data_IF_539994658338
#
_entry.id   IF_539994658338
#
_cell.length_a   1.000
_cell.length_b   1.000
_cell.length_c   1.000
_cell.angle_alpha   90.00
_cell.angle_beta   90.00
_cell.angle_gamma   90.00
#
_symmetry.space_group_name_H-M   'P 1'
#
loop_
_entity.id
_entity.type
_entity.pdbx_description
1 polymer ?
#
# COMPACT_ATOMS: atom_id res chain seq x y z
N UNK A 1 -21.21 -14.95 11.78
CA UNK A 1 -21.75 -14.11 10.54
C UNK A 1 -20.83 -13.78 9.30
N UNK A 2 -19.90 -14.10 8.66
CA UNK A 2 -19.34 -13.46 7.50
C UNK A 2 -19.82 -12.49 7.11
N UNK A 3 -19.67 -11.27 7.19
CA UNK A 3 -20.01 -10.36 6.41
C UNK A 3 -19.38 -10.25 5.20
N UNK A 4 -19.97 -10.30 3.72
CA UNK A 4 -18.91 -10.64 2.58
C UNK A 4 -18.63 -9.10 2.26
N UNK A 5 -16.94 -9.09 2.54
CA UNK A 5 -16.29 -7.79 2.25
C UNK A 5 -16.10 -7.67 1.13
N UNK A 6 -16.36 -8.41 0.31
CA UNK A 6 -16.36 -8.29 -1.03
C UNK A 6 -17.21 -7.24 -2.06
N UNK A 7 -18.27 -6.35 -1.04
CA UNK A 7 -18.97 -5.17 -1.67
C UNK A 7 -18.23 -4.36 -1.20
N UNK A 8 -17.36 -4.36 -0.19
CA UNK A 8 -16.44 -3.08 0.76
C UNK A 8 -15.40 -1.93 -0.08
N UNK A 9 -14.97 -3.94 -0.59
CA UNK A 9 -13.58 -3.77 -0.98
C UNK A 9 -13.25 -3.09 -2.23
N UNK A 10 -14.50 -3.33 -3.26
CA UNK A 10 -14.04 -3.40 -4.38
C UNK A 10 -14.83 -1.25 -4.82
N UNK A 11 -15.65 -1.36 -3.64
CA UNK A 11 -16.04 0.36 -3.42
C UNK A 11 -15.01 1.01 -2.98
N UNK A 12 -14.11 0.58 -2.31
CA UNK A 12 -13.52 1.72 -2.08
C UNK A 12 -12.49 1.82 -3.05
N UNK A 13 -11.75 0.62 -3.89
CA UNK A 13 -11.16 0.88 -5.32
C UNK A 13 -11.55 1.57 -6.25
N UNK A 14 -13.23 1.70 -6.26
CA UNK A 14 -13.57 2.16 -7.10
C UNK A 14 -13.39 4.00 -7.39
N UNK A 15 -13.84 4.49 -6.20
CA UNK A 15 -14.10 5.17 -4.95
C UNK A 15 -12.47 6.09 -5.23
N UNK A 16 -11.19 5.57 -4.81
CA UNK A 16 -10.14 5.97 -5.07
C UNK A 16 -9.93 5.92 -6.69
N UNK A 17 -10.39 4.97 -7.43
CA UNK A 17 -10.52 5.67 -8.85
C UNK A 17 -10.89 6.55 -9.67
N UNK A 18 -11.86 6.83 -9.02
CA UNK A 18 -12.62 7.86 -9.32
C UNK A 18 -11.68 9.51 -8.72
N UNK A 19 -11.20 9.18 -7.81
CA UNK A 19 -10.38 10.35 -7.33
C UNK A 19 -8.87 10.26 -7.45
N UNK A 20 -8.07 9.38 -7.79
CA UNK A 20 -6.95 9.60 -8.45
C UNK A 20 -7.34 8.14 -9.28
N UNK A 21 -6.84 7.54 -10.61
CA UNK A 21 -6.73 6.70 -11.35
C UNK A 21 -5.61 6.20 -11.54
N UNK A 22 -3.86 7.18 -11.58
CA UNK A 22 -3.60 6.82 -11.62
C UNK A 22 -2.65 5.79 -10.42
N UNK A 23 -3.16 6.20 -9.29
CA UNK A 23 -2.77 5.56 -7.95
C UNK A 23 -3.56 4.43 -7.75
N UNK A 24 -5.42 3.97 -8.17
CA UNK A 24 -5.97 2.83 -7.91
C UNK A 24 -5.08 1.90 -8.62
N UNK A 25 -5.07 2.65 -9.95
CA UNK A 25 -4.18 1.24 -11.05
C UNK A 25 -2.51 1.15 -10.40
N UNK A 26 -1.89 1.92 -9.74
CA UNK A 26 -0.85 1.23 -9.21
C UNK A 26 -1.26 0.38 -8.37
N UNK A 27 -1.99 0.75 -7.07
CA UNK A 27 -2.17 -0.72 -6.42
C UNK A 27 -2.80 -1.83 -6.73
N UNK A 28 -3.67 -1.91 -7.90
CA UNK A 28 -3.94 -2.85 -8.69
C UNK A 28 -3.04 -4.03 -9.35
N UNK A 29 -1.58 -3.14 -10.01
CA UNK A 29 0.04 -3.89 -10.38
C UNK A 29 0.22 -4.81 -9.60
N UNK A 30 0.38 -3.68 -8.47
CA UNK A 30 1.24 -4.05 -6.94
C UNK A 30 0.20 -5.44 -5.99
N UNK A 31 -0.78 -5.41 -6.12
CA UNK A 31 -1.43 -6.73 -5.66
C UNK A 31 -1.48 -7.63 -6.70
N UNK A 32 -1.81 -7.63 -8.01
CA UNK A 32 -1.71 -8.67 -8.90
C UNK A 32 -0.28 -9.22 -9.23
N UNK A 33 0.97 -8.73 -8.52
CA UNK A 33 2.02 -9.51 -8.65
C UNK A 33 2.52 -9.55 -6.81
N UNK A 34 2.29 -9.04 -6.61
CA UNK A 34 1.98 -9.83 -4.75
C UNK A 34 1.57 -11.50 -4.93
N UNK A 35 0.05 -11.62 -5.15
CA UNK A 35 -0.73 -12.48 -5.39
C UNK A 35 0.45 -13.50 -6.03
N UNK A 36 0.91 -13.13 -7.54
CA UNK A 36 1.47 -14.49 -7.83
C UNK A 36 2.76 -14.71 -7.29
N UNK A 37 3.76 -13.79 -6.86
CA UNK A 37 5.03 -14.64 -5.94
C UNK A 37 4.21 -14.98 -4.48
N UNK A 38 3.39 -14.18 -3.93
CA UNK A 38 2.98 -15.20 -2.80
C UNK A 38 2.49 -16.71 -3.26
N UNK A 39 1.91 -16.80 -4.38
CA UNK A 39 1.17 -18.12 -4.95
C UNK A 39 2.30 -18.73 -5.43
N UNK A 40 3.33 -18.43 -5.90
CA UNK A 40 5.01 -19.10 -6.58
C UNK A 40 5.33 -19.64 -5.19
N UNK A 41 5.59 -18.63 -4.12
CA UNK A 41 6.43 -18.95 -2.82
C UNK A 41 5.71 -20.27 -2.14
N UNK A 42 3.99 -21.12 -2.86
CA UNK A 42 3.60 -21.38 -1.72
C UNK A 42 3.13 -21.07 -0.34
N UNK A 43 2.91 -19.97 -0.03
CA UNK A 43 2.10 -19.25 0.76
C UNK A 43 0.57 -19.84 1.04
N UNK A 44 0.22 -19.80 2.31
CA UNK A 44 -1.42 -20.20 2.67
C UNK A 44 -2.15 -19.23 2.24
N UNK A 45 -3.38 -19.63 1.54
CA UNK A 45 -4.56 -19.16 1.15
C UNK A 45 -4.79 -17.72 1.79
N UNK A 46 -4.78 -17.87 2.85
CA UNK A 46 -5.04 -17.10 3.89
C UNK A 46 -4.36 -15.80 3.93
N UNK A 47 -2.80 -16.30 4.31
CA UNK A 47 -1.66 -14.96 3.83
C UNK A 47 -1.72 -14.87 2.08
N UNK A 48 -2.38 -15.46 1.56
CA UNK A 48 -2.25 -14.52 0.15
C UNK A 48 -3.38 -13.53 0.12
N UNK A 49 -4.44 -13.79 0.52
CA UNK A 49 -5.60 -13.02 0.63
C UNK A 49 -4.95 -11.83 1.32
N UNK A 50 -4.86 -11.97 2.36
CA UNK A 50 -4.31 -10.52 3.22
C UNK A 50 -3.21 -10.34 2.09
N UNK A 51 -2.09 -10.97 1.57
CA UNK A 51 -1.71 -9.83 1.05
C UNK A 51 -2.22 -9.29 -0.32
N UNK A 52 -3.04 -9.79 -0.91
CA UNK A 52 -4.05 -9.11 -2.34
C UNK A 52 -4.73 -8.03 -1.54
N UNK A 53 -5.47 -7.88 -0.15
CA UNK A 53 -6.41 -6.74 0.32
C UNK A 53 -5.17 -5.70 0.93
N UNK A 54 -4.28 -5.96 1.08
CA UNK A 54 -3.24 -4.82 1.82
C UNK A 54 -2.08 -4.42 0.74
N UNK A 55 -2.28 -5.10 -0.61
CA UNK A 55 -1.60 -4.70 -1.64
C UNK A 55 -2.24 -3.45 -2.17
N UNK A 56 -3.74 -3.41 -2.54
CA UNK A 56 -4.42 -3.05 -2.57
C UNK A 56 -4.85 -1.51 -1.56
N UNK A 57 -4.91 -2.19 -0.69
CA UNK A 57 -5.30 -0.38 0.02
C UNK A 57 -4.32 0.29 0.52
N UNK A 58 -2.56 -0.58 0.34
CA UNK A 58 -1.05 0.27 1.06
C UNK A 58 -1.39 1.85 0.97
N UNK A 59 -2.32 2.19 -0.52
CA UNK A 59 -1.98 3.52 -0.63
C UNK A 59 -3.13 4.58 -0.49
N UNK A 60 -4.03 3.74 0.07
CA UNK A 60 -5.20 4.48 0.74
C UNK A 60 -5.14 5.57 1.45
N UNK A 61 -3.90 5.95 2.23
CA UNK A 61 -3.96 6.95 2.92
C UNK A 61 -3.64 8.29 1.91
N UNK A 62 -2.84 8.24 0.81
CA UNK A 62 -2.79 9.32 -0.82
C UNK A 62 -4.43 9.64 -0.53
N UNK A 63 -5.41 9.38 -0.33
CA UNK A 63 -6.71 10.52 -0.29
C UNK A 63 -6.94 11.36 -0.05
N UNK A 64 -5.75 11.68 1.24
CA UNK A 64 -5.40 12.78 2.39
C UNK A 64 -4.39 13.88 1.97
N UNK A 65 -3.57 13.20 0.91
CA UNK A 65 -2.25 14.26 0.64
C UNK A 65 -3.18 14.73 -1.14
N UNK A 66 -2.87 16.40 -0.78
CA UNK A 66 -3.51 16.52 -1.79
C UNK A 66 -3.16 16.25 -3.00
N UNK A 67 -4.01 16.59 -4.60
CA UNK A 67 -2.86 16.20 -5.75
C UNK A 67 -2.01 16.99 -6.44
N UNK A 68 -2.13 18.11 -6.27
CA UNK A 68 -0.25 19.19 -6.26
C UNK A 68 0.84 18.47 -5.83
N UNK A 69 0.56 17.96 -4.93
CA UNK A 69 1.99 16.94 -4.52
C UNK A 69 1.97 15.72 -4.89
N UNK A 70 0.89 15.03 -5.22
CA UNK A 70 1.32 13.90 -6.38
C UNK A 70 1.51 13.83 -7.20
N UNK A 71 1.10 14.94 -8.06
CA UNK A 71 1.07 14.78 -9.60
C UNK A 71 2.49 16.30 -9.75
N UNK A 72 3.12 17.02 -9.17
CA UNK A 72 4.26 17.40 -9.01
C UNK A 72 5.47 17.27 -9.91
N UNK A 73 5.44 18.42 -10.44
CA UNK A 73 6.65 17.55 -11.68
C UNK A 73 8.16 17.80 -11.20
N UNK A 74 8.94 17.28 -10.79
CA UNK A 74 10.20 17.48 -10.28
C UNK A 74 10.02 16.98 -8.67
N UNK A 75 11.25 18.00 -7.54
CA UNK A 75 11.46 17.05 -6.61
C UNK A 75 10.40 17.61 -5.79
N UNK A 76 9.88 17.19 -4.69
CA UNK A 76 8.85 17.65 -3.42
C UNK A 76 10.03 18.41 -2.50
N UNK A 77 9.31 19.19 -2.09
CA UNK A 77 9.60 19.93 -0.44
C UNK A 77 10.06 19.24 0.08
N UNK A 78 10.59 19.54 1.55
CA UNK A 78 10.65 18.84 2.53
C UNK A 78 9.57 18.83 3.35
N UNK A 79 8.32 19.46 3.52
CA UNK A 79 7.20 19.96 3.88
C UNK A 79 5.96 19.24 2.72
N UNK A 80 6.27 19.30 1.58
CA UNK A 80 5.47 18.17 0.80
C UNK A 80 5.67 16.79 0.75
N UNK A 81 6.93 16.65 1.51
CA UNK A 81 7.64 15.31 1.43
C UNK A 81 7.06 14.37 2.51
N UNK A 82 6.98 15.47 4.13
CA UNK A 82 6.55 15.02 5.13
C UNK A 82 5.44 14.60 4.92
N UNK A 83 4.48 15.53 4.34
CA UNK A 83 2.84 15.04 4.10
C UNK A 83 2.89 13.82 3.46
N UNK A 84 2.92 13.89 2.34
CA UNK A 84 3.15 12.57 1.84
C UNK A 84 3.69 11.25 2.26
N UNK A 85 4.96 11.19 3.10
CA UNK A 85 5.59 10.45 4.36
C UNK A 85 4.32 9.82 5.01
N UNK A 86 3.28 10.61 5.85
CA UNK A 86 2.48 10.18 6.66
C UNK A 86 1.13 9.73 6.12
N UNK A 87 0.91 8.96 4.55
CA UNK A 87 0.25 8.39 4.05
C UNK A 87 -0.20 6.76 4.81
N UNK A 88 1.08 6.30 4.90
CA UNK A 88 0.83 4.69 5.81
C UNK A 88 -0.01 5.06 6.92
N UNK A 89 0.17 6.22 7.82
CA UNK A 89 -0.81 6.50 8.92
C UNK A 89 -1.94 7.07 8.65
N UNK A 90 -2.15 7.56 7.86
CA UNK A 90 -3.77 7.78 7.20
C UNK A 90 -4.35 6.68 7.03
N UNK A 91 -3.80 5.79 5.94
CA UNK A 91 -4.47 4.76 5.66
C UNK A 91 -4.35 3.83 6.94
N UNK A 92 -3.86 3.21 7.65
CA UNK A 92 -3.82 2.48 8.57
C UNK A 92 -4.99 2.88 9.74
N UNK A 93 -5.64 4.16 9.85
CA UNK A 93 -7.04 4.79 10.54
C UNK A 93 -7.91 4.96 9.65
N UNK A 94 -7.98 4.83 8.33
CA UNK A 94 -8.61 4.52 7.25
C UNK A 94 -9.15 2.53 7.23
N UNK A 95 -8.40 1.96 7.31
CA UNK A 95 -8.75 0.67 7.05
C UNK A 95 -8.92 -0.13 8.87
N UNK A 96 -9.10 0.80 9.67
CA UNK A 96 -9.25 0.24 10.75
C UNK A 96 -10.90 0.45 10.98
N UNK A 97 -11.08 2.02 10.82
CA UNK A 97 -12.45 2.51 10.71
C UNK A 97 -13.16 1.85 10.38
N UNK A 98 -13.06 1.06 8.91
CA UNK A 98 -13.65 0.26 7.97
C UNK A 98 -13.56 -1.06 8.24
N UNK A 99 -12.49 -1.60 9.03
CA UNK A 99 -13.06 -3.31 9.89
C UNK A 99 -12.11 -3.80 9.15
N UNK A 100 -11.06 -3.46 8.44
CA UNK A 100 -9.99 -4.83 8.02
C UNK A 100 -9.58 -5.40 9.32
N UNK A 101 -8.79 -6.58 8.82
CA UNK A 101 -7.81 -7.11 9.78
C UNK A 101 -6.55 -6.51 10.18
N UNK A 102 -5.96 -6.59 11.50
CA UNK A 102 -4.26 -6.54 11.81
C UNK A 102 -3.43 -6.67 10.94
N UNK A 103 -3.10 -7.42 10.18
CA UNK A 103 -2.63 -8.09 8.91
C UNK A 103 -2.46 -7.14 7.99
N UNK A 104 -3.96 -6.83 7.23
CA UNK A 104 -4.19 -5.59 6.02
C UNK A 104 -3.47 -4.39 6.57
N UNK A 105 -3.73 -4.07 8.37
CA UNK A 105 -3.33 -2.51 8.81
C UNK A 105 -1.96 -2.76 8.65
N UNK A 106 -1.19 -3.74 9.12
CA UNK A 106 0.09 -3.74 9.13
C UNK A 106 1.10 -4.00 7.94
N UNK A 107 0.43 -3.96 6.19
CA UNK A 107 0.87 -3.90 5.27
C UNK A 107 0.85 -2.57 4.99
N UNK A 108 -0.38 -1.78 5.15
CA UNK A 108 -0.42 -0.97 5.26
C UNK A 108 0.37 0.38 5.64
N UNK A 109 0.44 -0.47 7.00
CA UNK A 109 1.40 0.92 7.40
C UNK A 109 3.04 0.92 7.58
N UNK A 110 3.08 -0.43 7.32
CA UNK A 110 4.76 -0.77 7.26
C UNK A 110 4.93 -1.08 5.67
N UNK A 111 4.38 -0.71 4.08
CA UNK A 111 4.80 -1.04 3.18
C UNK A 111 5.94 -0.30 2.99
N UNK A 112 6.59 0.94 3.64
CA UNK A 112 7.72 1.63 3.39
C UNK A 112 9.03 0.91 4.27
N UNK A 113 8.52 0.44 4.81
CA UNK A 113 9.74 -0.38 6.02
C UNK A 113 10.55 -0.91 5.02
N UNK A 114 11.92 -0.94 5.73
CA UNK A 114 13.47 -1.87 4.96
C UNK A 114 13.70 -2.24 5.96
N UNK A 115 14.40 -3.87 5.66
CA UNK A 115 15.31 -4.24 6.00
C UNK A 115 16.31 -4.28 6.96
N UNK A 116 17.01 -2.82 6.73
CA UNK A 116 17.95 -2.19 7.05
C UNK A 116 17.43 -1.24 7.92
N UNK A 117 16.31 -1.16 8.47
CA UNK A 117 15.63 -0.01 9.45
C UNK A 117 16.07 1.57 8.68
N UNK A 118 16.09 1.54 7.79
CA UNK A 118 16.06 2.93 7.04
C UNK A 118 14.43 3.29 6.45
N UNK A 119 13.56 2.62 6.46
CA UNK A 119 12.40 2.88 6.07
C UNK A 119 11.44 3.81 7.22
N UNK A 120 10.53 3.52 6.82
CA UNK A 120 9.25 4.40 7.96
C UNK A 120 7.91 4.15 7.80
N UNK A 121 6.91 3.95 8.50
CA UNK A 121 6.54 4.93 9.23
C UNK A 121 7.62 4.60 10.78
N UNK A 122 7.68 3.35 11.34
CA UNK A 122 8.25 3.11 12.75
C UNK A 122 9.92 2.67 12.30
N UNK A 123 10.37 2.47 11.30
CA UNK A 123 11.83 2.20 11.53
C UNK A 123 12.13 1.02 11.52
N UNK A 124 11.20 -0.56 11.23
CA UNK A 124 11.14 -1.54 11.39
C UNK A 124 12.40 -2.03 10.86
N UNK A 125 13.19 -2.89 11.52
CA UNK A 125 14.23 -3.94 11.06
C UNK A 125 14.65 -4.94 10.87
N UNK A 126 14.93 -6.16 9.70
CA UNK A 126 15.06 -7.80 9.69
C UNK A 126 13.65 -8.27 10.07
N UNK A 127 13.64 -9.27 11.24
CA UNK A 127 12.44 -10.02 11.17
C UNK A 127 11.29 -9.15 11.94
N UNK A 128 11.37 -8.13 12.33
CA UNK A 128 10.50 -7.54 12.75
C UNK A 128 9.40 -7.34 11.30
N UNK A 129 9.81 -6.71 10.46
CA UNK A 129 9.23 -6.68 9.34
C UNK A 129 8.30 -7.60 8.62
N UNK A 130 6.59 -8.17 8.49
CA UNK A 130 6.33 -9.44 8.19
C UNK A 130 6.66 -9.59 6.74
N UNK A 131 6.54 -10.62 6.32
CA UNK A 131 7.02 -11.65 5.15
C UNK A 131 5.88 -10.69 4.13
N UNK A 132 4.74 -10.39 4.35
CA UNK A 132 3.79 -9.72 3.92
C UNK A 132 3.85 -8.20 3.12
N UNK A 133 4.52 -7.49 4.37
CA UNK A 133 4.90 -6.26 4.71
C UNK A 133 6.18 -6.52 3.38
N UNK A 134 7.19 -7.12 3.34
CA UNK A 134 8.49 -7.19 2.64
C UNK A 134 8.06 -7.57 1.33
N UNK A 135 6.89 -8.61 0.65
CA UNK A 135 6.81 -8.36 -0.49
C UNK A 135 6.21 -7.50 -0.99
N UNK A 136 5.13 -7.16 -0.40
CA UNK A 136 4.32 -5.37 -1.03
C UNK A 136 5.53 -4.16 -0.96
N UNK A 137 6.35 -4.11 0.14
CA UNK A 137 7.25 -3.02 -0.38
C UNK A 137 8.43 -3.48 -1.31
N UNK A 138 8.65 -4.64 -1.59
CA UNK A 138 9.59 -4.98 -2.91
C UNK A 138 8.79 -4.86 -4.25
N UNK A 139 7.40 -4.75 -4.04
CA UNK A 139 6.55 -4.56 -5.37
C UNK A 139 5.96 -3.38 -6.09
N UNK A 140 6.19 -2.44 -4.49
CA UNK A 140 5.65 -1.14 -5.03
C UNK A 140 7.07 -0.89 -5.76
N UNK A 141 8.10 -0.88 -5.00
CA UNK A 141 9.07 -0.19 -5.64
C UNK A 141 9.30 -0.92 -7.23
N UNK A 142 9.14 -2.07 -7.59
CA UNK A 142 9.37 -2.09 -8.71
C UNK A 142 7.96 -1.78 -9.59
N UNK A 143 6.68 -1.89 -9.08
CA UNK A 143 5.48 -1.35 -10.05
C UNK A 143 5.49 0.31 -10.11
N UNK A 144 6.56 0.99 -9.52
CA UNK A 144 6.66 2.22 -9.35
C UNK A 144 8.08 2.82 -10.41
N UNK A 145 8.78 1.93 -10.20
CA UNK A 145 10.11 2.00 -11.11
C UNK A 145 9.67 1.47 -13.02
N UNK A 146 8.75 0.89 -12.96
CA UNK A 146 8.84 0.26 -14.35
C UNK A 146 7.52 1.30 -14.98
N UNK A 147 7.07 2.39 -14.63
CA UNK A 147 6.51 3.27 -15.26
C UNK A 147 7.29 4.56 -16.10
N UNK A 148 6.96 5.16 -16.84
CA UNK A 148 7.35 6.05 -17.76
C UNK A 148 7.19 7.40 -16.48
N UNK A 149 8.43 8.02 -15.95
CA UNK A 149 7.88 8.80 -15.32
C UNK A 149 9.09 10.28 -15.71
N UNK A 150 8.23 11.45 -15.84
CA UNK A 150 8.89 13.18 -15.88
C UNK A 150 9.98 12.91 -14.88
N UNK A 151 11.31 12.90 -15.09
CA UNK A 151 12.26 13.09 -14.04
C UNK A 151 12.67 14.47 -14.16
#
# INVERSE_FOLDING_TARGET
MALSIVGGLEDIMAAMEARYPAVAAHCRRVSLYAVRLATQYGLPASTIETIRVGSLLHDLGKLEVPERILEKPGRLTEREWARLRHHPESGLALVQRLGFDEAVAEIVLYHHERIDGSGYADSLAGETITWAGRIVNVLDALATLTRPRTY
#
